data_IF_992489920448
#
_entry.id   IF_992489920448
#
_cell.length_a   1.000
_cell.length_b   1.000
_cell.length_c   1.000
_cell.angle_alpha   90.00
_cell.angle_beta   90.00
_cell.angle_gamma   90.00
#
_symmetry.space_group_name_H-M   'P 1'
#
loop_
_entity.id
_entity.type
_entity.pdbx_description
1 polymer ?
#
# COMPACT_ATOMS: atom_id res chain seq x y z
N UNK A 1 14.45 10.18 -19.00
CA UNK A 1 14.63 8.02 -19.18
C UNK A 1 13.28 7.55 -18.88
N UNK A 2 12.34 7.33 -19.25
CA UNK A 2 11.35 6.74 -18.87
C UNK A 2 12.21 5.37 -18.63
N UNK A 3 11.82 5.08 -17.10
CA UNK A 3 12.21 4.08 -16.68
C UNK A 3 11.62 2.67 -16.89
N UNK A 4 12.58 1.65 -17.25
CA UNK A 4 11.97 0.23 -17.65
C UNK A 4 11.10 -0.24 -16.85
N UNK A 5 10.58 0.38 -15.51
CA UNK A 5 10.01 -0.18 -14.53
C UNK A 5 8.95 0.61 -14.15
N UNK A 6 7.90 0.86 -14.12
CA UNK A 6 7.12 1.48 -13.10
C UNK A 6 6.11 0.60 -12.24
N UNK A 7 5.64 1.42 -10.92
CA UNK A 7 5.30 0.67 -9.79
C UNK A 7 3.88 0.78 -9.23
N UNK A 8 2.77 -0.32 -9.50
CA UNK A 8 1.67 0.18 -9.02
C UNK A 8 0.81 -0.71 -7.96
N UNK A 9 0.60 0.03 -7.38
CA UNK A 9 -0.61 -0.56 -5.75
C UNK A 9 -2.01 -0.03 -6.50
N UNK A 10 -2.66 -1.38 -6.40
CA UNK A 10 -4.29 -1.60 -6.44
C UNK A 10 -4.91 -1.65 -5.41
N UNK A 11 -5.93 -0.31 -4.79
CA UNK A 11 -6.64 -0.74 -3.52
C UNK A 11 -7.66 -1.15 -4.45
N UNK A 12 -8.49 -2.81 -3.58
CA UNK A 12 -9.20 -3.15 -4.25
C UNK A 12 -10.68 -3.05 -2.61
N UNK A 13 -11.64 -3.73 -2.45
CA UNK A 13 -12.22 -3.99 -1.90
C UNK A 13 -11.78 -4.89 -0.68
N UNK A 14 -12.17 -5.14 0.73
CA UNK A 14 -12.14 -6.45 1.39
C UNK A 14 -12.91 -6.12 2.43
N UNK A 15 -13.72 -7.09 3.12
CA UNK A 15 -14.22 -7.41 4.24
C UNK A 15 -13.98 -6.64 5.13
N UNK A 16 -14.72 -5.84 5.94
CA UNK A 16 -13.90 -5.07 7.02
C UNK A 16 -13.97 -6.10 8.20
N UNK A 17 -12.45 -5.32 8.76
CA UNK A 17 -12.78 -6.06 10.08
C UNK A 17 -12.89 -5.03 10.96
N UNK A 18 -12.98 -5.76 12.77
CA UNK A 18 -13.30 -5.02 13.62
C UNK A 18 -11.61 -4.07 14.02
N UNK A 19 -11.89 -2.64 13.97
CA UNK A 19 -11.01 -1.88 14.69
C UNK A 19 -11.41 -1.15 15.50
N UNK A 20 -10.63 -0.48 16.47
CA UNK A 20 -10.54 0.66 17.20
C UNK A 20 -11.36 1.85 16.95
N UNK A 21 -10.97 2.54 16.08
CA UNK A 21 -11.79 3.43 15.17
C UNK A 21 -11.58 3.07 14.09
N UNK A 22 -13.40 3.60 13.53
CA UNK A 22 -13.91 3.35 12.49
C UNK A 22 -12.74 3.85 11.13
N UNK A 23 -12.20 3.05 10.25
CA UNK A 23 -11.57 3.10 8.96
C UNK A 23 -12.11 2.49 7.62
N UNK A 24 -11.85 3.19 6.63
CA UNK A 24 -12.23 2.26 5.22
C UNK A 24 -11.29 1.59 5.07
N UNK A 25 -11.46 0.60 4.72
CA UNK A 25 -10.14 -0.70 4.90
C UNK A 25 -10.73 -1.56 3.22
N UNK A 26 -8.79 -1.53 2.45
CA UNK A 26 -8.88 -1.70 1.33
C UNK A 26 -7.71 -3.05 1.29
N UNK A 27 -7.55 -3.44 0.48
CA UNK A 27 -7.01 -4.34 -0.33
C UNK A 27 -5.57 -3.67 -1.22
N UNK A 28 -4.62 -3.56 -0.56
CA UNK A 28 -3.87 -2.78 -1.47
C UNK A 28 -2.90 -3.90 -2.11
N UNK A 29 -2.69 -4.17 -2.98
CA UNK A 29 -2.28 -5.19 -4.33
C UNK A 29 -0.99 -4.08 -4.77
N UNK A 30 0.41 -4.79 -4.56
CA UNK A 30 1.33 -4.02 -4.88
C UNK A 30 2.42 -5.25 -6.27
N UNK A 31 2.38 -4.44 -7.39
CA UNK A 31 2.50 -4.77 -8.81
C UNK A 31 3.40 -3.89 -9.23
N UNK A 32 4.56 -4.32 -9.71
CA UNK A 32 5.71 -3.79 -10.54
C UNK A 32 5.00 -4.48 -12.18
N UNK A 33 5.60 -2.88 -13.11
CA UNK A 33 4.70 -2.84 -14.20
C UNK A 33 5.88 -2.46 -15.39
N UNK A 34 6.23 -3.71 -16.25
CA UNK A 34 7.21 -3.27 -16.80
C UNK A 34 7.05 -2.57 -18.16
N UNK A 35 7.93 -1.49 -18.71
CA UNK A 35 7.51 -0.87 -19.84
C UNK A 35 8.24 -1.77 -21.04
N UNK A 36 7.41 -2.63 -21.69
CA UNK A 36 8.36 -3.44 -23.05
C UNK A 36 8.56 -2.57 -24.28
N UNK A 37 9.34 -2.64 -24.74
CA UNK A 37 9.42 -2.08 -26.75
C UNK A 37 9.23 -3.41 -27.34
N UNK A 38 7.77 -3.65 -27.75
CA UNK A 38 7.84 -4.94 -28.76
C UNK A 38 6.88 -4.26 -29.81
N UNK A 39 7.81 -4.58 -31.69
CA UNK A 39 7.20 -4.39 -32.47
C UNK A 39 6.76 -2.37 -33.26
N UNK A 40 7.31 -1.99 -32.18
CA UNK A 40 7.50 -0.49 -32.59
C UNK A 40 6.80 0.46 -31.26
N UNK A 41 5.57 -0.60 -30.62
CA UNK A 41 4.50 -0.11 -29.81
C UNK A 41 5.34 -0.25 -28.29
N UNK A 42 4.83 0.71 -27.26
CA UNK A 42 5.25 0.44 -26.13
C UNK A 42 4.26 -0.53 -25.35
N UNK A 43 4.16 -1.22 -24.73
CA UNK A 43 3.39 -2.12 -24.44
C UNK A 43 3.61 -2.17 -22.98
N UNK A 44 3.01 -1.94 -21.23
CA UNK A 44 2.40 -2.03 -19.83
C UNK A 44 2.59 -3.29 -20.04
N UNK A 45 3.17 -4.14 -19.11
CA UNK A 45 3.06 -5.67 -18.71
C UNK A 45 3.52 -5.57 -17.27
N UNK A 46 2.24 -6.06 -16.76
CA UNK A 46 2.13 -5.97 -15.07
C UNK A 46 2.77 -7.42 -14.67
N UNK A 47 3.59 -7.40 -13.70
CA UNK A 47 4.50 -8.17 -13.28
C UNK A 47 3.85 -9.12 -12.37
N UNK A 48 4.31 -10.14 -11.89
CA UNK A 48 3.90 -11.00 -10.32
C UNK A 48 3.24 -10.09 -9.33
N UNK A 49 1.99 -10.24 -8.55
CA UNK A 49 1.88 -9.39 -7.26
C UNK A 49 3.13 -10.15 -6.29
N UNK A 50 3.69 -8.70 -6.03
CA UNK A 50 4.35 -8.98 -4.56
C UNK A 50 4.35 -8.85 -3.40
N UNK A 51 3.40 -8.57 -2.79
CA UNK A 51 2.41 -8.24 -2.12
C UNK A 51 1.23 -8.01 -1.80
N UNK A 52 0.22 -8.53 -0.91
CA UNK A 52 -1.15 -7.89 -0.26
C UNK A 52 -1.38 -8.32 0.47
N UNK A 53 -1.86 -6.69 0.98
CA UNK A 53 -2.09 -6.18 2.77
C UNK A 53 -3.49 -5.21 2.73
N UNK A 54 -4.20 -5.73 4.26
CA UNK A 54 -4.66 -4.63 4.17
C UNK A 54 -4.53 -3.54 5.08
N UNK A 55 -5.27 -2.56 4.35
CA UNK A 55 -4.85 -0.90 4.65
C UNK A 55 -5.88 -0.10 4.93
N UNK A 56 -5.68 0.86 5.37
CA UNK A 56 -6.42 2.15 6.39
C UNK A 56 -6.55 3.18 5.96
N UNK A 57 -7.61 3.86 5.43
CA UNK A 57 -7.47 5.18 4.76
C UNK A 57 -8.35 6.27 5.76
N UNK A 58 -7.82 7.03 5.98
CA UNK A 58 -6.84 8.00 4.62
C UNK A 58 -5.48 8.06 4.93
N UNK A 59 -5.00 7.39 6.28
CA UNK A 59 -3.48 7.15 6.21
C UNK A 59 -2.73 6.70 5.21
N UNK A 60 -2.85 5.51 4.96
CA UNK A 60 -2.03 4.80 3.98
C UNK A 60 -2.14 5.52 2.48
N UNK A 61 -3.31 6.60 2.34
CA UNK A 61 -3.09 7.37 0.97
C UNK A 61 -2.58 8.76 1.46
N UNK A 62 -2.32 9.10 2.49
CA UNK A 62 -1.41 10.57 2.85
C UNK A 62 -0.14 10.17 2.62
N UNK A 63 0.16 8.57 3.17
CA UNK A 63 1.61 8.13 3.11
C UNK A 63 2.13 8.04 1.76
N UNK A 64 1.04 7.20 0.92
CA UNK A 64 1.51 7.46 -0.77
C UNK A 64 2.03 8.75 -1.44
N UNK A 65 1.14 9.77 -0.92
CA UNK A 65 1.18 10.75 -1.49
C UNK A 65 2.46 11.85 -0.84
N UNK A 66 3.48 11.67 0.37
CA UNK A 66 4.08 12.09 1.19
C UNK A 66 5.58 11.26 0.37
N UNK A 67 5.27 10.48 -0.13
CA UNK A 67 6.03 9.86 -0.61
C UNK A 67 6.48 9.71 -2.61
N UNK A 68 5.41 10.61 -2.91
CA UNK A 68 5.68 11.02 -4.57
C UNK A 68 4.97 9.87 -5.20
N UNK A 69 3.89 9.32 -4.98
CA UNK A 69 2.85 8.40 -5.87
C UNK A 69 1.85 9.29 -6.15
N UNK A 70 1.40 9.35 -7.31
CA UNK A 70 0.55 10.00 -8.45
C UNK A 70 -0.74 9.03 -7.87
N UNK A 71 -1.45 9.64 -7.44
CA UNK A 71 -3.45 9.28 -7.30
C UNK A 71 -4.04 8.74 -8.00
N UNK A 72 -4.44 7.96 -8.85
CA UNK A 72 -5.36 7.50 -10.08
C UNK A 72 -7.05 7.20 -9.35
N UNK A 73 -7.53 8.15 -8.96
CA UNK A 73 -9.04 8.10 -8.64
C UNK A 73 -10.05 9.17 -8.67
N UNK A 74 -11.16 8.64 -8.49
CA UNK A 74 -12.20 9.67 -9.21
C UNK A 74 -11.95 11.21 -7.53
N UNK A 75 -12.22 12.28 -8.39
CA UNK A 75 -12.02 13.64 -7.47
C UNK A 75 -13.22 13.54 -6.43
N UNK A 76 -14.42 12.96 -6.61
CA UNK A 76 -15.50 12.76 -5.79
C UNK A 76 -15.15 11.53 -5.04
N UNK A 77 -14.44 10.43 -5.27
CA UNK A 77 -14.19 9.57 -4.02
C UNK A 77 -12.74 10.01 -3.25
N UNK A 78 -11.78 11.03 -3.39
CA UNK A 78 -10.79 11.65 -3.21
C UNK A 78 -11.72 12.52 -1.66
N UNK A 79 -12.48 13.52 -2.49
CA UNK A 79 -13.31 14.07 -1.44
C UNK A 79 -13.94 13.53 -0.62
N UNK A 80 -14.63 12.31 -1.20
CA UNK A 80 -15.30 12.12 0.12
C UNK A 80 -14.58 10.78 1.25
N UNK A 81 -13.31 10.68 0.64
CA UNK A 81 -12.76 9.94 1.95
C UNK A 81 -12.05 10.90 2.90
N UNK A 82 -11.76 12.03 2.44
CA UNK A 82 -11.32 13.26 3.21
C UNK A 82 -12.45 13.51 4.14
N UNK A 83 -13.98 13.25 4.45
CA UNK A 83 -14.73 13.60 5.05
C UNK A 83 -14.44 12.82 6.67
N UNK A 84 -14.78 13.40 7.73
CA UNK A 84 -14.82 12.88 9.03
C UNK A 84 -15.64 11.37 8.76
N UNK A 85 -15.28 10.39 9.45
CA UNK A 85 -16.35 9.01 9.60
C UNK A 85 -17.53 9.35 9.66
N UNK A 86 -17.83 9.85 10.97
CA UNK A 86 -19.46 10.38 11.29
C UNK A 86 -20.31 10.52 9.98
N UNK A 87 -19.97 11.49 9.10
CA UNK A 87 -20.27 12.08 7.34
C UNK A 87 -20.16 11.16 6.51
N UNK A 88 -18.96 10.12 6.32
CA UNK A 88 -19.22 9.20 5.39
C UNK A 88 -19.78 8.23 5.60
N UNK A 89 -20.29 7.74 7.03
CA UNK A 89 -21.64 6.77 7.37
C UNK A 89 -22.67 7.02 6.92
N UNK A 90 -23.20 8.28 6.91
CA UNK A 90 -24.92 9.04 6.13
C UNK A 90 -25.15 9.22 4.85
N UNK A 91 -23.39 9.46 4.41
CA UNK A 91 -23.29 9.51 2.93
C UNK A 91 -22.82 8.21 2.19
N UNK A 92 -23.18 7.55 1.71
CA UNK A 92 -23.36 6.32 1.09
C UNK A 92 -22.69 6.78 -0.27
N UNK A 93 -20.91 6.61 -0.28
CA UNK A 93 -20.90 6.68 -2.01
C UNK A 93 -20.97 5.66 -2.93
N UNK A 94 -21.50 6.03 -3.99
CA UNK A 94 -22.19 4.91 -5.25
C UNK A 94 -21.46 5.18 -6.41
N UNK A 95 -20.73 6.09 -6.42
CA UNK A 95 -19.34 5.90 -7.48
C UNK A 95 -18.48 4.72 -7.69
N UNK A 96 -17.62 5.04 -8.70
CA UNK A 96 -16.32 4.04 -8.77
C UNK A 96 -15.45 4.38 -7.24
N UNK A 97 -15.20 3.30 -7.27
CA UNK A 97 -14.21 3.40 -5.58
C UNK A 97 -12.86 2.60 -6.27
N UNK A 98 -12.37 2.43 -7.40
CA UNK A 98 -11.25 2.03 -7.67
C UNK A 98 -10.05 3.61 -7.38
N UNK A 99 -9.47 2.61 -6.60
CA UNK A 99 -8.12 3.73 -6.64
C UNK A 99 -6.83 2.97 -6.82
N UNK A 100 -5.77 3.69 -7.97
CA UNK A 100 -5.10 3.12 -8.41
C UNK A 100 -3.54 4.11 -7.66
N UNK A 101 -2.77 3.72 -7.12
CA UNK A 101 -1.23 4.43 -7.02
C UNK A 101 0.04 4.07 -7.99
N UNK A 102 0.39 4.97 -8.43
CA UNK A 102 1.76 4.83 -9.49
C UNK A 102 3.00 5.51 -9.13
N UNK A 103 4.12 4.88 -9.60
CA UNK A 103 5.41 5.83 -9.12
C UNK A 103 6.05 5.13 -10.05
N UNK A 104 7.39 5.51 -10.54
CA UNK A 104 8.87 5.20 -10.56
C UNK A 104 9.77 4.94 -9.97
N UNK A 105 9.30 5.49 -8.65
CA UNK A 105 10.56 5.35 -7.64
C UNK A 105 10.36 3.96 -6.58
N UNK A 106 11.41 3.61 -6.69
CA UNK A 106 11.73 1.97 -6.42
C UNK A 106 11.63 2.41 -4.99
N UNK A 107 12.03 2.92 -4.16
CA UNK A 107 12.50 3.27 -2.75
C UNK A 107 11.33 3.96 -2.38
N UNK A 108 10.35 4.17 -3.09
CA UNK A 108 9.31 5.08 -2.81
C UNK A 108 8.12 4.17 -2.74
N UNK A 109 8.27 3.25 -3.77
CA UNK A 109 7.32 1.87 -3.72
C UNK A 109 7.98 0.80 -2.31
N UNK A 110 9.08 0.53 -2.22
CA UNK A 110 9.63 -0.37 -1.23
C UNK A 110 9.26 0.39 0.00
N UNK A 111 9.23 1.76 0.68
CA UNK A 111 8.39 2.08 1.27
C UNK A 111 7.15 1.67 1.71
N UNK A 112 6.10 1.85 0.69
CA UNK A 112 4.75 1.89 0.60
C UNK A 112 4.44 0.61 0.81
N UNK A 113 5.31 -0.21 0.69
CA UNK A 113 5.04 -2.07 0.64
C UNK A 113 5.03 -2.25 2.37
N UNK A 114 6.43 -1.71 2.75
CA UNK A 114 7.00 -2.13 3.96
C UNK A 114 5.89 -1.70 4.89
N UNK A 115 5.60 -0.14 4.94
CA UNK A 115 4.20 0.34 5.17
C UNK A 115 2.84 -0.19 5.60
N UNK A 116 2.54 -0.89 4.06
CA UNK A 116 1.24 -1.41 4.13
C UNK A 116 1.10 -2.48 4.40
N UNK A 117 2.10 -3.64 4.49
CA UNK A 117 2.18 -4.78 5.03
C UNK A 117 1.86 -4.59 6.44
N UNK A 118 2.87 -3.55 7.11
CA UNK A 118 3.02 -3.61 8.35
C UNK A 118 2.04 -2.92 9.38
N UNK A 119 1.28 -1.83 8.82
CA UNK A 119 0.07 -1.30 8.77
C UNK A 119 -1.09 -2.39 9.38
N UNK A 120 -1.32 -3.03 8.40
CA UNK A 120 -2.03 -4.31 8.58
C UNK A 120 -2.27 -5.04 9.67
N UNK A 121 -1.34 -4.88 11.06
CA UNK A 121 -1.41 -5.83 12.16
C UNK A 121 -1.72 -4.91 13.12
N UNK A 122 -1.16 -3.18 12.84
CA UNK A 122 -1.55 -2.04 13.98
C UNK A 122 -2.96 -1.69 13.58
N UNK A 123 -3.27 -1.30 14.62
CA UNK A 123 -4.80 -0.95 15.17
C UNK A 123 -4.91 0.22 15.09
N UNK A 124 -4.13 1.68 15.53
CA UNK A 124 -4.52 2.78 16.17
C UNK A 124 -3.88 3.61 15.08
N UNK A 125 -4.53 4.91 14.96
CA UNK A 125 -3.99 5.79 14.16
C UNK A 125 -2.19 6.36 14.77
N UNK A 126 -2.33 6.15 15.81
CA UNK A 126 -1.07 6.85 16.63
C UNK A 126 -0.15 5.43 16.42
N UNK A 127 -0.02 4.31 16.51
CA UNK A 127 0.87 3.29 16.23
C UNK A 127 1.44 3.97 14.41
N UNK A 128 -0.25 3.84 13.47
CA UNK A 128 0.36 4.25 11.84
C UNK A 128 1.21 5.05 11.40
N UNK A 129 0.95 6.56 12.73
CA UNK A 129 2.05 7.45 12.68
C UNK A 129 3.24 6.98 13.12
N UNK A 130 3.40 6.55 14.09
CA UNK A 130 4.80 6.21 14.56
C UNK A 130 5.48 5.25 13.55
N UNK A 131 4.57 4.26 13.11
CA UNK A 131 5.12 3.32 11.74
C UNK A 131 5.45 4.51 10.44
N UNK A 132 4.62 5.70 10.40
CA UNK A 132 5.13 6.17 9.08
C UNK A 132 6.39 6.96 9.03
N UNK A 133 6.91 7.26 10.41
CA UNK A 133 8.33 8.00 10.57
C UNK A 133 9.19 6.88 10.34
N UNK A 134 8.85 5.87 11.10
CA UNK A 134 10.19 4.93 11.45
C UNK A 134 10.38 4.47 9.42
N UNK A 135 9.56 4.42 9.00
CA UNK A 135 9.34 3.27 7.37
C UNK A 135 10.24 4.44 6.35
N UNK A 136 10.26 5.92 6.67
CA UNK A 136 11.31 7.07 6.42
C UNK A 136 11.95 7.22 6.95
N UNK A 137 12.28 6.80 7.90
CA UNK A 137 13.92 7.21 8.28
C UNK A 137 14.84 5.84 8.23
N UNK A 138 13.97 4.80 7.92
CA UNK A 138 14.75 3.67 7.40
C UNK A 138 15.79 3.58 6.24
N UNK A 139 17.02 3.08 7.19
CA UNK A 139 17.97 2.98 5.73
C UNK A 139 17.85 2.03 4.58
N UNK A 140 18.43 2.46 3.28
CA UNK A 140 18.06 1.22 2.34
C UNK A 140 18.49 0.28 1.95
N UNK A 141 19.16 0.14 2.81
CA UNK A 141 19.54 -1.85 3.56
C UNK A 141 18.38 -3.06 4.27
N UNK A 142 17.80 -1.70 5.20
CA UNK A 142 17.11 -2.80 6.03
C UNK A 142 15.85 -2.69 5.00
N UNK A 143 15.36 -1.51 4.83
CA UNK A 143 13.90 -1.09 3.57
C UNK A 143 14.31 -2.27 2.31
N UNK A 144 15.08 -2.82 2.00
CA UNK A 144 15.57 -3.62 0.93
C UNK A 144 15.25 -5.08 1.46
N UNK A 145 16.08 -5.51 2.42
CA UNK A 145 15.67 -6.81 3.30
C UNK A 145 14.30 -7.38 3.11
N UNK A 146 13.66 -5.95 4.28
CA UNK A 146 12.14 -6.54 4.56
C UNK A 146 11.15 -6.18 3.36
N UNK A 147 11.38 -5.72 2.51
CA UNK A 147 10.35 -5.71 1.28
C UNK A 147 10.65 -6.94 0.47
N UNK A 148 12.30 -6.94 0.61
CA UNK A 148 12.29 -8.83 -0.14
C UNK A 148 11.79 -9.68 0.77
N UNK A 149 11.98 -9.67 2.08
CA UNK A 149 11.62 -11.07 2.94
C UNK A 149 9.55 -11.20 2.78
N UNK A 150 9.29 -10.02 2.80
CA UNK A 150 7.67 -9.78 3.04
C UNK A 150 7.10 -10.40 1.34
N UNK A 151 8.19 -9.88 0.14
CA UNK A 151 7.81 -10.39 -1.14
C UNK A 151 8.12 -11.93 -1.42
N UNK A 152 9.12 -12.23 -0.98
CA UNK A 152 9.69 -14.26 -0.97
C UNK A 152 8.21 -14.70 -0.52
N UNK A 153 8.39 -14.39 0.90
CA UNK A 153 6.70 -15.00 2.11
C UNK A 153 5.82 -14.68 0.66
N UNK A 154 5.21 -13.80 1.02
CA UNK A 154 3.65 -13.51 -0.39
C UNK A 154 4.07 -14.29 -1.29
N UNK A 155 4.96 -14.42 -1.97
CA UNK A 155 4.95 -15.77 -3.07
C UNK A 155 5.06 -17.27 -3.08
N UNK A 156 6.04 -17.35 -1.92
CA UNK A 156 6.13 -18.94 -1.20
C UNK A 156 4.15 -19.35 -0.78
N UNK A 157 3.81 -18.13 -0.69
CA UNK A 157 2.30 -18.99 0.49
C UNK A 157 1.02 -18.14 -0.47
N UNK A 158 1.37 -17.24 -1.08
CA UNK A 158 0.01 -16.71 -1.77
C UNK A 158 -1.13 -16.08 -0.82
N UNK A 159 -0.32 -15.70 1.00
CA UNK A 159 -1.20 -15.75 1.68
C UNK A 159 -1.01 -14.55 2.88
N UNK A 160 -1.75 -14.06 2.33
CA UNK A 160 -1.97 -12.49 3.41
C UNK A 160 -1.62 -12.61 4.82
N UNK A 161 -2.01 -14.07 5.83
CA UNK A 161 -1.92 -13.87 7.33
C UNK A 161 -0.55 -14.60 7.64
N UNK A 162 0.32 -15.21 6.71
CA UNK A 162 1.56 -15.22 6.63
C UNK A 162 2.38 -13.50 6.56
N UNK A 163 1.74 -12.78 6.04
CA UNK A 163 2.61 -11.66 5.92
C UNK A 163 2.27 -10.94 7.23
N UNK A 164 0.55 -11.05 7.88
CA UNK A 164 0.80 -10.37 8.94
C UNK A 164 1.22 -11.28 10.03
N UNK A 165 1.52 -12.22 10.10
CA UNK A 165 3.03 -13.13 10.93
C UNK A 165 4.13 -12.43 10.58
N UNK A 166 4.91 -12.56 9.90
CA UNK A 166 6.13 -11.96 9.42
C UNK A 166 5.70 -10.35 10.08
N UNK A 167 5.02 -9.59 9.77
CA UNK A 167 4.58 -8.43 9.97
C UNK A 167 4.96 -8.11 11.16
N UNK A 168 4.58 -8.48 12.18
CA UNK A 168 4.74 -8.44 13.56
C UNK A 168 5.88 -8.83 14.03
N UNK A 169 7.02 -9.88 13.71
CA UNK A 169 8.02 -10.19 13.64
C UNK A 169 9.21 -8.83 13.35
N UNK A 170 8.85 -8.15 12.21
CA UNK A 170 9.44 -7.05 11.88
C UNK A 170 9.48 -6.14 12.95
N UNK A 171 7.51 -6.26 13.35
CA UNK A 171 7.81 -4.92 14.96
C UNK A 171 8.54 -5.48 16.03
N UNK A 172 9.09 -6.38 16.51
CA UNK A 172 9.30 -7.02 17.48
C UNK A 172 11.24 -6.41 17.05
N UNK A 173 11.53 -6.55 16.02
CA UNK A 173 13.15 -6.70 15.78
C UNK A 173 13.24 -4.97 15.55
N UNK A 174 12.64 -4.58 14.99
CA UNK A 174 12.98 -3.05 14.17
C UNK A 174 11.73 -1.49 15.38
N UNK A 175 10.86 -2.07 15.78
CA UNK A 175 10.08 -1.25 16.98
C UNK A 175 10.24 -1.61 18.20
N UNK A 176 11.34 -1.44 19.03
CA UNK A 176 11.70 -1.44 20.49
C UNK A 176 11.44 -0.08 21.03
#
# INVERSE_FOLDING_TARGET
>A
MEGSVEYQVNLKYIKKAFLPVTREQKLAEFVPVFNVMGAGEQKKVPGKVEARARVYLPEFLNFAKKLGFKVEANESLLKWLNLPPSKRERLEYSGNKRIILRTSDDYAYLRLMVYGVVMAVLKTPAEWGQLEEYVLSMEPIQLRFWASRFKNTYWKYKNRRKLDYLARRFLEVEWI
#
